data_IF_140686806852
#
_entry.id   IF_140686806852
#
_cell.length_a   1.000
_cell.length_b   1.000
_cell.length_c   1.000
_cell.angle_alpha   90.00
_cell.angle_beta   90.00
_cell.angle_gamma   90.00
#
_symmetry.space_group_name_H-M   'P 1'
#
loop_
_entity.id
_entity.type
_entity.pdbx_description
1 polymer ?
#
# COMPACT_ATOMS: atom_id res chain seq x y z
N UNK A 1 -21.61 10.92 2.75
CA UNK A 1 -21.06 9.31 2.61
C UNK A 1 -20.41 9.25 4.39
N UNK A 2 -20.72 7.76 4.95
CA UNK A 2 -20.57 7.68 6.03
C UNK A 2 -19.32 7.85 6.80
N UNK A 3 -18.70 9.02 7.57
CA UNK A 3 -18.02 9.38 8.56
C UNK A 3 -16.81 9.70 7.38
N UNK A 4 -17.10 10.19 6.17
CA UNK A 4 -15.79 10.90 4.98
C UNK A 4 -15.77 12.19 5.49
N UNK A 5 -14.97 13.33 5.48
CA UNK A 5 -14.67 14.95 5.33
C UNK A 5 -14.43 15.21 4.28
N UNK A 6 -15.00 15.43 3.20
CA UNK A 6 -13.85 15.77 1.50
C UNK A 6 -13.47 16.43 1.64
N UNK A 7 -13.31 17.79 2.39
CA UNK A 7 -12.45 18.66 2.06
C UNK A 7 -11.19 18.27 2.84
N UNK A 8 -11.17 17.57 3.80
CA UNK A 8 -10.16 17.17 4.87
C UNK A 8 -9.68 16.28 3.63
N UNK A 9 -9.91 15.21 3.33
CA UNK A 9 -9.65 14.13 2.09
C UNK A 9 -8.58 14.50 1.06
N UNK A 10 -9.40 15.57 0.28
CA UNK A 10 -9.04 16.48 -0.75
C UNK A 10 -7.48 17.05 0.05
N UNK A 11 -7.58 18.07 1.15
CA UNK A 11 -6.62 18.59 1.57
C UNK A 11 -5.31 17.71 1.72
N UNK A 12 -5.54 16.80 2.54
CA UNK A 12 -4.74 15.43 2.46
C UNK A 12 -3.75 14.59 1.18
N UNK A 13 -4.91 14.88 0.32
CA UNK A 13 -4.34 14.15 -0.73
C UNK A 13 -3.34 15.31 -1.66
N UNK A 14 -3.44 16.56 -1.89
CA UNK A 14 -2.68 17.65 -2.38
C UNK A 14 -1.85 17.88 -1.43
N UNK A 15 -1.45 17.73 -0.35
CA UNK A 15 -0.18 17.86 0.21
C UNK A 15 0.96 16.70 0.29
N UNK A 16 0.37 14.79 -0.06
CA UNK A 16 0.92 14.43 -0.17
C UNK A 16 1.60 14.83 -1.95
N UNK A 17 0.92 15.25 -2.91
CA UNK A 17 1.33 15.62 -4.13
C UNK A 17 2.44 17.06 -4.19
N UNK A 18 1.98 17.79 -3.18
CA UNK A 18 2.74 18.76 -2.66
C UNK A 18 4.11 18.49 -2.02
N UNK A 19 4.73 17.36 -2.47
CA UNK A 19 6.07 16.78 -1.99
C UNK A 19 6.99 16.43 -3.21
N UNK A 20 6.00 17.01 -4.57
CA UNK A 20 6.69 16.25 -5.54
C UNK A 20 7.92 16.58 -5.86
N UNK A 21 8.29 18.08 -5.79
CA UNK A 21 9.54 19.19 -5.92
C UNK A 21 10.57 18.26 -4.92
N UNK A 22 10.22 17.87 -3.92
CA UNK A 22 11.33 17.84 -2.91
C UNK A 22 11.61 15.93 -3.26
N UNK A 23 11.00 15.49 -3.59
CA UNK A 23 10.73 14.31 -3.68
C UNK A 23 11.68 14.13 -4.84
N UNK A 24 11.60 14.73 -6.15
CA UNK A 24 12.02 14.64 -7.54
C UNK A 24 13.53 15.41 -7.22
N UNK A 25 13.83 16.14 -6.56
CA UNK A 25 15.18 16.76 -6.28
C UNK A 25 16.07 15.80 -5.32
N UNK A 26 15.49 15.35 -4.36
CA UNK A 26 16.23 14.12 -3.54
C UNK A 26 16.62 12.96 -4.36
N UNK A 27 15.96 12.46 -5.24
CA UNK A 27 15.86 11.45 -6.60
C UNK A 27 17.43 11.93 -7.05
N UNK A 28 16.62 13.09 -7.99
CA UNK A 28 17.96 13.48 -9.00
C UNK A 28 19.39 13.94 -8.18
N UNK A 29 19.69 14.17 -6.83
CA UNK A 29 20.51 14.53 -6.20
C UNK A 29 21.86 13.14 -6.00
N UNK A 30 20.42 12.39 -5.60
CA UNK A 30 20.59 10.55 -5.16
C UNK A 30 21.43 10.19 -6.64
N UNK A 31 20.83 10.23 -7.52
CA UNK A 31 21.12 9.87 -9.00
C UNK A 31 22.63 10.74 -9.74
N UNK A 32 22.11 11.51 -9.11
CA UNK A 32 24.07 12.47 -9.69
C UNK A 32 25.32 11.89 -8.52
N UNK A 33 24.92 11.28 -7.35
CA UNK A 33 26.00 11.35 -6.66
C UNK A 33 26.26 9.33 -6.69
N UNK A 34 25.22 8.77 -7.20
CA UNK A 34 25.02 7.13 -7.82
C UNK A 34 25.29 6.39 -6.44
N UNK A 35 23.92 5.55 -6.75
CA UNK A 35 23.72 4.45 -5.81
C UNK A 35 23.55 2.86 -6.77
N UNK A 36 23.94 1.83 -6.13
CA UNK A 36 23.63 0.45 -6.14
C UNK A 36 22.61 -0.28 -6.40
N UNK A 37 21.55 0.15 -5.12
CA UNK A 37 20.90 -0.33 -5.39
C UNK A 37 19.22 0.10 -4.07
N UNK A 38 18.21 0.34 -4.05
CA UNK A 38 17.37 0.46 -3.08
C UNK A 38 16.79 -0.24 -2.05
N UNK A 39 16.68 -0.12 -1.23
CA UNK A 39 15.83 -1.28 -0.02
C UNK A 39 14.59 -0.45 0.84
N UNK A 40 13.34 -0.76 0.32
CA UNK A 40 12.37 -0.23 0.69
C UNK A 40 12.08 -0.89 2.58
N UNK A 41 12.25 0.04 3.43
CA UNK A 41 11.74 -0.89 4.73
C UNK A 41 11.01 -0.67 5.43
N UNK A 42 9.80 -1.44 5.94
CA UNK A 42 9.06 -1.14 6.58
C UNK A 42 8.36 -2.03 7.79
N UNK A 43 7.21 -1.95 8.41
CA UNK A 43 6.55 -2.78 9.50
C UNK A 43 5.06 -2.96 9.42
N UNK A 44 4.24 -4.09 9.46
CA UNK A 44 3.15 -4.33 8.69
C UNK A 44 2.39 -3.49 7.45
N UNK A 45 1.29 -2.64 7.92
CA UNK A 45 1.12 -1.76 6.85
C UNK A 45 2.13 -1.70 5.46
N UNK A 46 2.91 -0.56 6.36
CA UNK A 46 3.96 -0.06 5.70
C UNK A 46 4.72 -0.85 4.66
N UNK A 47 5.24 -2.07 5.63
CA UNK A 47 6.06 -3.06 4.45
C UNK A 47 4.97 -3.43 3.22
N UNK A 48 3.86 -3.72 3.44
CA UNK A 48 3.34 -4.28 2.40
C UNK A 48 2.69 -3.53 1.56
N UNK A 49 2.52 -2.03 1.60
CA UNK A 49 2.84 -0.77 0.80
C UNK A 49 4.04 -0.61 -0.13
N UNK A 50 5.16 -1.43 0.24
CA UNK A 50 5.85 -1.11 -0.73
C UNK A 50 6.53 -2.51 -1.66
N UNK A 51 5.35 -3.21 -1.79
CA UNK A 51 5.55 -4.38 -2.51
C UNK A 51 5.18 -3.95 -3.64
N UNK A 52 4.01 -3.17 -4.43
CA UNK A 52 3.90 -2.59 -5.54
C UNK A 52 5.19 -1.98 -6.21
N UNK A 53 5.83 -1.50 -5.40
CA UNK A 53 7.31 -0.74 -5.87
C UNK A 53 8.54 -1.65 -6.16
N UNK A 54 8.83 -2.28 -5.53
CA UNK A 54 9.62 -3.73 -5.79
C UNK A 54 9.15 -4.74 -6.78
N UNK A 55 7.77 -4.42 -7.26
CA UNK A 55 7.13 -5.41 -8.13
C UNK A 55 7.18 -4.75 -9.24
N UNK A 56 7.07 -3.18 -9.33
CA UNK A 56 7.58 -2.12 -10.51
C UNK A 56 8.83 -2.45 -11.00
N UNK A 57 9.48 -2.40 -9.95
CA UNK A 57 10.95 -2.26 -10.81
C UNK A 57 11.65 -4.11 -10.83
N UNK A 58 10.99 -4.67 -10.16
CA UNK A 58 11.67 -5.96 -10.72
C UNK A 58 11.34 -5.75 -12.40
N UNK A 59 10.31 -5.59 -12.74
CA UNK A 59 9.19 -6.07 -14.30
C UNK A 59 10.31 -4.89 -14.83
N UNK A 60 10.34 -3.47 -14.91
CA UNK A 60 10.91 -2.74 -15.34
C UNK A 60 12.65 -2.30 -15.53
N UNK A 61 13.04 -2.76 -14.66
CA UNK A 61 14.44 -2.08 -14.41
C UNK A 61 15.75 -3.55 -13.84
N UNK A 62 16.60 -3.22 -13.90
CA UNK A 62 17.79 -4.20 -13.70
C UNK A 62 18.63 -3.88 -12.06
N UNK A 63 17.90 -2.47 -11.39
CA UNK A 63 18.05 -2.06 -10.91
C UNK A 63 17.67 -2.87 -9.39
N UNK A 64 18.60 -3.51 -8.53
CA UNK A 64 18.49 -3.86 -7.49
C UNK A 64 17.37 -3.31 -6.17
N UNK A 65 15.79 -3.62 -6.42
CA UNK A 65 14.83 -2.61 -5.32
C UNK A 65 14.55 -3.82 -4.33
N UNK A 66 13.96 -3.91 -3.24
CA UNK A 66 13.77 -4.96 -2.23
C UNK A 66 13.07 -4.55 -1.36
N UNK A 67 12.07 -5.22 -0.77
CA UNK A 67 11.39 -4.60 0.59
C UNK A 67 12.12 -5.66 1.54
N UNK A 68 11.97 -5.33 2.98
CA UNK A 68 12.51 -5.73 3.64
C UNK A 68 11.60 -5.26 5.02
N UNK A 69 11.19 -6.23 6.09
CA UNK A 69 11.07 -6.17 7.53
C UNK A 69 11.75 -5.48 8.27
N UNK A 70 11.35 -4.21 8.86
CA UNK A 70 12.69 -3.40 9.61
C UNK A 70 13.09 -4.32 10.41
N UNK A 71 12.12 -5.63 11.66
CA UNK A 71 12.76 -5.87 12.64
C UNK A 71 13.83 -7.14 12.04
N UNK A 72 13.54 -7.84 11.01
CA UNK A 72 14.37 -8.66 10.28
C UNK A 72 15.49 -8.25 9.76
N UNK A 73 15.45 -7.50 9.07
CA UNK A 73 16.87 -6.65 8.61
C UNK A 73 17.89 -6.16 9.78
N UNK A 74 17.25 -5.99 10.66
CA UNK A 74 18.45 -5.70 11.76
C UNK A 74 18.76 -6.85 12.30
N UNK A 75 18.06 -7.90 12.51
CA UNK A 75 18.75 -9.47 12.82
C UNK A 75 19.44 -9.99 12.09
N UNK A 76 18.85 -10.24 10.55
CA UNK A 76 19.63 -11.03 9.94
C UNK A 76 20.89 -10.33 8.61
N UNK A 77 20.45 -8.99 8.78
CA UNK A 77 21.13 -7.88 7.58
C UNK A 77 20.70 -8.44 6.17
N UNK A 78 21.30 -7.57 5.46
CA UNK A 78 21.65 -7.77 3.75
C UNK A 78 22.77 -7.27 3.52
N UNK A 79 23.24 -8.24 2.80
CA UNK A 79 24.87 -8.18 2.00
C UNK A 79 25.25 -7.46 1.43
N UNK A 80 24.02 -6.61 0.44
CA UNK A 80 24.18 -5.49 -0.36
C UNK A 80 23.74 -4.32 0.17
N UNK A 81 23.78 -4.06 1.54
CA UNK A 81 23.38 -3.15 2.31
C UNK A 81 24.85 -2.26 2.89
N UNK A 82 25.53 -1.25 2.41
CA UNK A 82 26.01 -0.17 1.85
C UNK A 82 26.50 1.18 2.35
N UNK A 83 26.98 1.64 1.44
CA UNK A 83 27.28 3.77 1.20
C UNK A 83 26.79 3.81 -0.31
N UNK A 84 26.30 2.57 -1.21
CA UNK A 84 25.77 3.09 -2.03
C UNK A 84 24.54 2.28 -1.96
N UNK A 85 23.62 2.13 -1.08
CA UNK A 85 22.47 2.12 -0.91
C UNK A 85 21.38 3.13 -0.23
N UNK A 86 20.15 3.00 -1.05
CA UNK A 86 19.06 4.03 -0.57
C UNK A 86 18.25 2.95 0.33
N UNK A 87 17.91 3.55 1.47
CA UNK A 87 17.27 2.73 2.09
C UNK A 87 16.12 3.95 2.72
N UNK A 88 14.92 3.54 1.95
CA UNK A 88 13.50 4.06 2.09
C UNK A 88 12.77 3.61 2.97
N UNK A 89 12.14 4.84 4.57
CA UNK A 89 11.42 4.24 5.39
C UNK A 89 9.90 4.96 5.47
N UNK A 90 9.02 4.16 5.43
CA UNK A 90 7.64 5.17 5.83
C UNK A 90 6.97 4.84 6.79
N UNK A 91 6.42 6.19 7.59
CA UNK A 91 5.92 5.95 9.39
C UNK A 91 4.99 7.13 9.43
N UNK A 92 3.64 6.92 9.44
CA UNK A 92 2.54 8.26 9.79
C UNK A 92 3.02 8.53 10.92
N UNK A 93 3.20 7.93 12.07
CA UNK A 93 3.35 8.64 13.67
C UNK A 93 5.10 8.93 13.59
N UNK A 94 5.47 7.78 12.68
CA UNK A 94 7.51 8.21 13.05
C UNK A 94 7.78 7.71 14.37
N UNK A 95 6.94 7.10 15.46
CA UNK A 95 7.48 6.31 16.43
C UNK A 95 7.63 4.33 16.63
N UNK A 96 7.22 4.13 15.27
CA UNK A 96 7.81 2.74 15.29
C UNK A 96 8.91 2.32 15.58
N UNK A 97 9.45 1.49 16.34
CA UNK A 97 10.43 1.52 16.96
C UNK A 97 11.17 0.36 16.28
N UNK A 98 10.87 -0.62 15.52
CA UNK A 98 11.70 -1.23 14.70
C UNK A 98 11.55 -0.77 13.48
N UNK A 99 11.31 0.36 13.38
CA UNK A 99 11.72 1.10 12.38
C UNK A 99 12.80 2.22 12.48
N UNK A 100 12.94 2.75 13.83
CA UNK A 100 13.78 3.78 14.45
C UNK A 100 15.38 3.18 14.19
N UNK A 101 15.05 1.62 14.79
CA UNK A 101 16.25 0.61 14.70
C UNK A 101 16.75 0.12 13.52
N UNK A 102 15.74 0.17 12.45
CA UNK A 102 16.45 -0.11 11.53
C UNK A 102 17.02 0.85 10.51
N UNK A 103 16.55 1.86 10.74
CA UNK A 103 17.33 3.33 10.29
C UNK A 103 18.78 3.75 11.29
N UNK A 104 18.57 3.02 12.43
CA UNK A 104 20.14 3.31 13.29
C UNK A 104 21.04 2.12 12.18
N UNK A 105 20.35 1.27 12.13
CA UNK A 105 21.35 -0.03 11.42
C UNK A 105 21.82 0.17 9.82
N UNK A 106 20.72 0.65 8.98
CA UNK A 106 21.03 1.08 7.40
C UNK A 106 22.71 2.46 7.66
N UNK A 107 22.17 3.36 8.86
CA UNK A 107 23.39 4.34 8.53
C UNK A 107 24.32 3.60 9.12
N UNK A 108 24.75 2.97 10.41
CA UNK A 108 25.49 2.03 10.49
C UNK A 108 26.31 1.81 9.63
N UNK A 109 25.63 1.29 8.47
CA UNK A 109 26.18 0.24 7.32
C UNK A 109 26.48 1.47 6.46
N UNK A 110 26.37 2.65 6.27
CA UNK A 110 26.47 3.94 5.18
C UNK A 110 25.34 4.23 4.09
N UNK A 111 24.17 3.49 4.68
CA UNK A 111 23.41 3.99 3.60
C UNK A 111 22.53 5.31 3.62
N UNK A 112 22.62 5.77 2.70
CA UNK A 112 21.65 7.09 2.69
C UNK A 112 19.60 6.82 3.31
N UNK A 113 19.79 7.42 4.03
CA UNK A 113 18.37 6.86 4.55
C UNK A 113 17.69 8.32 4.30
N UNK A 114 16.15 7.87 3.71
CA UNK A 114 15.17 8.93 3.30
C UNK A 114 13.63 8.58 3.98
N UNK A 115 12.97 9.44 4.83
CA UNK A 115 11.81 8.90 5.56
C UNK A 115 10.94 9.96 5.01
N UNK A 116 9.98 8.93 4.99
CA UNK A 116 8.51 9.23 4.52
C UNK A 116 7.51 9.33 5.79
N UNK A 117 7.02 10.76 6.14
CA UNK A 117 6.12 10.94 7.90
C UNK A 117 5.68 11.78 7.69
N UNK A 118 4.30 11.73 8.67
CA UNK A 118 3.26 12.72 9.32
C UNK A 118 3.72 14.19 9.91
N UNK A 119 4.99 14.30 10.42
CA UNK A 119 4.92 14.52 11.91
C UNK A 119 6.70 15.25 11.14
N UNK A 120 7.11 16.47 11.08
CA UNK A 120 8.53 16.70 11.06
C UNK A 120 9.27 16.82 12.22
N UNK A 121 8.19 16.85 13.76
CA UNK A 121 9.07 16.31 15.23
C UNK A 121 9.14 15.04 15.50
N UNK A 122 8.94 13.75 14.08
CA UNK A 122 9.10 12.26 15.17
C UNK A 122 10.70 12.05 15.28
N UNK A 123 10.54 10.74 15.66
CA UNK A 123 11.76 10.47 16.05
C UNK A 123 12.69 10.15 14.61
N UNK A 124 11.81 9.31 13.28
CA UNK A 124 11.97 9.08 12.27
C UNK A 124 12.50 10.22 11.53
N UNK A 125 11.76 11.49 11.57
CA UNK A 125 12.01 12.54 10.46
C UNK A 125 13.12 13.13 11.22
N UNK A 126 13.82 13.18 12.43
CA UNK A 126 14.99 13.57 13.39
C UNK A 126 16.30 12.80 12.61
N UNK A 127 15.51 11.38 12.52
CA UNK A 127 16.99 10.62 12.77
C UNK A 127 17.35 10.05 10.93
N UNK A 128 16.78 10.13 9.84
CA UNK A 128 17.10 9.80 8.87
C UNK A 128 18.04 11.12 8.19
N UNK A 129 18.41 10.76 7.04
CA UNK A 129 19.11 11.55 6.33
C UNK A 129 18.91 12.96 5.64
N UNK A 130 17.40 12.65 5.08
CA UNK A 130 16.57 13.09 4.29
C UNK A 130 14.78 12.92 4.42
N UNK A 131 14.84 14.09 5.42
CA UNK A 131 12.90 13.81 5.97
C UNK A 131 12.13 14.56 4.87
N UNK A 132 10.85 13.49 4.47
CA UNK A 132 10.02 14.03 3.85
C UNK A 132 8.48 14.02 4.45
N UNK A 133 8.48 14.95 4.85
CA UNK A 133 6.81 15.58 5.50
C UNK A 133 6.16 15.89 4.92
N UNK A 134 4.88 14.56 4.81
CA UNK A 134 3.62 15.55 4.66
C UNK A 134 2.63 15.96 5.56
N UNK A 135 0.99 16.63 5.50
CA UNK A 135 0.42 17.13 6.69
C UNK A 135 0.05 15.38 7.70
N UNK A 136 -0.19 15.78 9.05
CA UNK A 136 -0.60 14.80 9.90
C UNK A 136 -1.58 13.78 9.31
N UNK A 137 -1.47 13.07 9.70
CA UNK A 137 -2.48 12.08 9.16
C UNK A 137 -2.91 11.57 7.59
N UNK A 138 -1.81 12.27 6.68
CA UNK A 138 -1.94 11.73 5.04
C UNK A 138 -1.69 10.52 4.83
N UNK A 139 -2.67 9.67 4.71
CA UNK A 139 -2.56 8.35 4.11
C UNK A 139 -3.58 8.06 2.94
N UNK A 140 -2.56 7.03 1.65
CA UNK A 140 -1.44 6.26 1.97
C UNK A 140 -0.39 6.91 1.48
N UNK A 141 1.05 6.54 1.86
CA UNK A 141 2.29 6.54 1.39
C UNK A 141 2.62 6.43 -0.51
N UNK A 142 1.44 5.72 -1.14
CA UNK A 142 1.11 5.08 -1.93
C UNK A 142 1.56 6.35 -3.26
N UNK A 143 1.35 7.94 -3.10
CA UNK A 143 1.25 8.48 -4.07
C UNK A 143 3.19 9.15 -3.93
N UNK A 144 3.66 9.29 -2.92
CA UNK A 144 5.23 9.36 -2.25
C UNK A 144 5.78 8.39 -2.87
N UNK A 145 5.82 6.80 -2.56
CA UNK A 145 6.59 6.03 -3.37
C UNK A 145 6.32 6.16 -4.46
N UNK A 146 5.49 6.17 -5.31
CA UNK A 146 5.38 6.34 -6.67
C UNK A 146 5.70 7.30 -7.47
N UNK A 147 5.82 8.90 -6.83
CA UNK A 147 6.84 9.56 -7.13
C UNK A 147 8.11 9.47 -7.39
N UNK A 148 8.58 8.78 -5.65
CA UNK A 148 10.10 8.38 -5.88
C UNK A 148 10.46 7.18 -6.90
N UNK A 149 9.74 6.06 -6.75
CA UNK A 149 10.29 5.36 -8.00
C UNK A 149 9.90 5.54 -9.42
N UNK A 150 8.96 6.46 -8.97
CA UNK A 150 8.96 6.77 -10.68
C UNK A 150 9.95 7.59 -11.27
N UNK A 151 10.52 8.51 -10.63
CA UNK A 151 11.57 9.25 -10.86
C UNK A 151 12.49 9.03 -10.67
N UNK A 152 13.01 7.84 -10.09
CA UNK A 152 14.24 7.21 -9.27
C UNK A 152 14.73 6.23 -11.48
N UNK A 153 13.70 5.17 -11.40
CA UNK A 153 13.27 4.75 -12.82
C UNK A 153 13.64 5.54 -14.19
N UNK A 154 13.28 6.62 -13.84
CA UNK A 154 13.11 7.84 -14.91
C UNK A 154 14.35 8.48 -15.69
N UNK A 155 15.07 8.98 -14.34
CA UNK A 155 16.38 9.25 -14.26
C UNK A 155 17.71 7.94 -14.95
N UNK A 156 17.47 6.80 -14.98
CA UNK A 156 17.70 5.64 -14.86
C UNK A 156 17.74 5.32 -17.02
N UNK A 157 16.35 6.35 -17.43
CA UNK A 157 16.05 6.04 -18.77
C UNK A 157 14.69 5.04 -19.05
N UNK A 158 14.32 4.29 -17.80
CA UNK A 158 13.74 2.73 -17.62
C UNK A 158 12.36 3.06 -16.78
N UNK A 159 11.67 4.32 -17.50
CA UNK A 159 10.54 4.85 -17.10
C UNK A 159 10.42 6.58 -17.52
N UNK A 160 9.99 6.26 -19.05
CA UNK A 160 9.76 7.14 -20.29
C UNK A 160 8.77 8.01 -19.83
N UNK A 161 7.34 7.72 -19.24
CA UNK A 161 6.27 8.35 -18.68
C UNK A 161 5.91 9.00 -17.66
N UNK A 162 6.96 9.02 -16.73
CA UNK A 162 6.86 9.51 -15.60
C UNK A 162 6.57 10.89 -15.60
N UNK A 163 6.95 12.00 -16.24
CA UNK A 163 6.48 13.21 -16.16
C UNK A 163 4.75 13.62 -16.35
N UNK A 164 4.43 12.75 -17.33
CA UNK A 164 2.81 12.39 -17.79
C UNK A 164 2.22 12.08 -16.77
N UNK A 165 2.90 10.63 -16.04
CA UNK A 165 2.06 10.38 -15.49
C UNK A 165 2.20 11.32 -14.00
N UNK A 166 2.96 11.71 -13.50
CA UNK A 166 3.08 13.11 -12.33
C UNK A 166 2.45 14.40 -12.42
N UNK A 167 2.17 14.46 -13.77
CA UNK A 167 1.41 15.28 -14.05
C UNK A 167 0.05 14.86 -14.09
N UNK A 168 -0.40 13.81 -14.70
CA UNK A 168 -1.73 13.16 -14.21
C UNK A 168 -1.98 12.71 -12.54
N UNK A 169 -1.03 13.18 -11.59
CA UNK A 169 -1.14 13.15 -10.53
C UNK A 169 -2.24 13.89 -9.71
N UNK A 170 -2.56 15.46 -10.62
CA UNK A 170 -2.86 16.40 -10.29
C UNK A 170 -4.51 15.99 -10.22
N UNK A 171 -4.77 15.00 -10.74
CA UNK A 171 -5.97 14.80 -10.87
C UNK A 171 -6.47 13.86 -9.23
N UNK A 172 -5.75 13.32 -8.87
CA UNK A 172 -6.25 12.60 -8.15
C UNK A 172 -7.47 13.02 -6.44
N UNK A 173 -7.00 14.10 -6.16
CA UNK A 173 -7.85 15.15 -5.13
C UNK A 173 -9.22 14.60 -5.41
N UNK A 174 -9.56 14.68 -6.68
CA UNK A 174 -11.19 14.81 -6.80
C UNK A 174 -11.42 13.25 -7.18
N UNK A 175 -10.65 12.78 -8.11
CA UNK A 175 -10.73 11.10 -8.83
C UNK A 175 -11.30 10.15 -7.50
N UNK A 176 -9.94 10.37 -6.17
CA UNK A 176 -10.73 9.15 -5.66
C UNK A 176 -11.66 9.53 -4.48
N UNK A 177 -11.90 11.56 -4.84
CA UNK A 177 -13.33 11.44 -3.76
C UNK A 177 -14.68 11.23 -4.63
N UNK A 178 -14.38 10.22 -6.05
CA UNK A 178 -15.60 10.13 -7.10
C UNK A 178 -15.58 8.69 -6.69
N UNK A 179 -14.43 8.35 -6.57
CA UNK A 179 -14.27 6.84 -6.40
C UNK A 179 -15.03 6.29 -4.75
N UNK A 180 -14.91 7.35 -3.93
CA UNK A 180 -15.39 6.89 -2.72
C UNK A 180 -16.74 7.45 -2.52
N UNK A 181 -17.60 7.97 -3.43
CA UNK A 181 -18.78 8.03 -3.92
C UNK A 181 -19.58 6.77 -4.56
N UNK A 182 -18.83 6.57 -5.14
CA UNK A 182 -19.62 5.32 -6.60
C UNK A 182 -19.01 4.07 -5.56
N UNK A 183 -18.15 4.07 -4.58
CA UNK A 183 -18.38 2.86 -3.75
C UNK A 183 -18.58 2.69 -2.72
N UNK A 184 -19.49 3.79 -2.36
CA UNK A 184 -20.19 3.97 -0.47
C UNK A 184 -21.55 2.76 -0.79
N UNK A 185 -22.49 2.52 -1.23
CA UNK A 185 -23.19 1.72 -1.66
C UNK A 185 -22.97 -0.06 -2.09
N UNK A 186 -22.24 -0.06 -2.38
CA UNK A 186 -21.35 -1.36 -2.83
C UNK A 186 -20.65 -1.34 -1.20
N UNK A 187 -20.19 -0.56 -0.69
CA UNK A 187 -19.37 -0.81 0.41
C UNK A 187 -20.88 -1.46 2.08
N UNK A 188 -21.66 -0.33 1.74
CA UNK A 188 -22.84 -0.48 2.90
C UNK A 188 -23.25 -1.77 2.46
N UNK A 189 -23.60 -2.14 1.47
CA UNK A 189 -24.33 -3.82 1.18
C UNK A 189 -23.25 -4.77 1.34
N UNK A 190 -21.92 -4.53 1.09
CA UNK A 190 -21.22 -5.93 1.69
C UNK A 190 -21.31 -5.37 2.82
N UNK A 191 -20.95 -4.70 3.84
CA UNK A 191 -20.41 -4.68 5.53
C UNK A 191 -22.15 -5.18 6.12
N UNK A 192 -23.21 -5.14 5.24
CA UNK A 192 -24.48 -5.41 6.02
C UNK A 192 -24.77 -6.87 5.80
N UNK A 193 -24.30 -7.19 4.21
CA UNK A 193 -24.05 -8.70 4.19
C UNK A 193 -23.35 -9.84 4.95
N UNK A 194 -22.06 -9.10 5.29
CA UNK A 194 -21.07 -9.55 6.44
C UNK A 194 -21.06 -9.31 7.51
N UNK A 195 -22.04 -8.79 8.40
CA UNK A 195 -21.99 -8.26 9.57
C UNK A 195 -21.71 -8.99 10.22
N UNK A 196 -22.22 -10.77 10.42
CA UNK A 196 -22.01 -11.85 11.18
C UNK A 196 -20.74 -12.13 11.34
N UNK A 197 -19.87 -12.33 9.78
CA UNK A 197 -19.18 -13.09 8.86
C UNK A 197 -17.88 -13.02 9.84
N UNK A 198 -17.20 -14.04 10.19
CA UNK A 198 -16.12 -14.07 11.19
C UNK A 198 -14.97 -14.63 10.23
N UNK A 199 -14.80 -14.83 9.36
CA UNK A 199 -14.18 -15.29 8.48
C UNK A 199 -13.90 -14.95 6.76
N UNK A 200 -13.18 -14.12 6.38
CA UNK A 200 -12.79 -14.26 4.57
C UNK A 200 -11.36 -14.52 4.55
N UNK A 201 -12.10 -15.09 3.13
CA UNK A 201 -11.09 -15.54 2.29
C UNK A 201 -10.31 -14.41 1.06
N UNK A 202 -8.77 -13.59 1.21
CA UNK A 202 -9.22 -12.60 0.10
C UNK A 202 -7.82 -13.66 -1.11
N UNK A 203 -8.35 -12.90 -2.13
CA UNK A 203 -7.57 -13.10 -3.55
C UNK A 203 -6.85 -11.96 -4.03
N UNK A 204 -5.42 -11.65 -3.96
CA UNK A 204 -5.03 -10.91 -4.90
C UNK A 204 -3.77 -11.09 -5.40
N UNK A 205 -3.37 -10.41 -6.55
CA UNK A 205 -1.72 -10.35 -6.59
C UNK A 205 -1.13 -9.01 -7.54
N UNK A 206 0.20 -9.51 -7.83
CA UNK A 206 0.80 -8.04 -8.57
C UNK A 206 1.22 -7.18 -7.75
N UNK A 207 0.42 -5.91 -8.51
CA UNK A 207 0.53 -4.26 -7.19
C UNK A 207 -0.55 -4.53 -6.60
N UNK A 208 -1.35 -5.63 -6.35
CA UNK A 208 -2.02 -5.46 -5.37
C UNK A 208 -2.18 -6.48 -4.51
N UNK A 209 -1.19 -7.18 -4.52
CA UNK A 209 -1.10 -8.42 -3.53
C UNK A 209 -0.40 -6.95 -1.99
N UNK A 210 0.43 -6.42 -2.14
CA UNK A 210 0.81 -5.98 -0.98
C UNK A 210 -0.62 -5.35 -0.14
N UNK A 211 -1.53 -4.65 -0.97
CA UNK A 211 -2.92 -4.10 -0.35
C UNK A 211 -3.07 -5.21 0.22
N UNK A 212 -3.91 -6.78 -0.74
CA UNK A 212 -4.18 -7.57 -0.58
C UNK A 212 -3.86 -8.06 1.24
N UNK A 213 -2.30 -7.92 1.31
CA UNK A 213 -1.60 -8.45 2.73
C UNK A 213 -1.91 -7.61 3.97
N UNK A 214 -2.76 -5.98 3.51
CA UNK A 214 -2.16 -5.15 4.80
C UNK A 214 -4.02 -4.88 5.20
N UNK A 215 -4.69 -4.77 3.94
CA UNK A 215 -6.64 -4.75 4.14
C UNK A 215 -6.54 -6.11 5.11
N UNK A 216 -6.08 -7.57 4.97
CA UNK A 216 -6.00 -8.46 5.97
C UNK A 216 -5.86 -8.52 7.39
N UNK A 217 -4.49 -8.16 7.13
CA UNK A 217 -4.17 -8.11 8.77
C UNK A 217 -4.14 -6.84 9.38
N UNK A 218 -3.89 -5.55 8.78
CA UNK A 218 -3.88 -4.66 9.36
C UNK A 218 -5.28 -4.04 9.78
N UNK A 219 -6.24 -4.15 8.59
CA UNK A 219 -7.57 -3.53 9.26
C UNK A 219 -8.49 -4.84 9.30
N UNK A 220 -8.82 -5.94 8.42
CA UNK A 220 -9.75 -7.20 9.12
C UNK A 220 -8.95 -7.71 10.26
N UNK A 221 -7.86 -8.43 10.28
CA UNK A 221 -7.46 -9.03 11.91
C UNK A 221 -7.47 -8.18 13.06
N UNK A 222 -6.74 -7.02 12.75
CA UNK A 222 -5.82 -5.91 13.81
C UNK A 222 -7.24 -4.80 14.20
N UNK A 223 -7.91 -4.20 13.10
CA UNK A 223 -9.22 -3.50 13.43
C UNK A 223 -10.70 -4.28 14.10
N UNK A 224 -10.93 -4.92 13.04
CA UNK A 224 -12.13 -5.76 13.19
C UNK A 224 -12.24 -7.36 13.96
N UNK A 225 -11.25 -7.93 14.41
CA UNK A 225 -10.84 -8.98 14.92
C UNK A 225 -11.67 -9.92 14.09
N UNK A 226 -11.72 -9.93 12.79
CA UNK A 226 -11.69 -11.02 12.00
C UNK A 226 -10.81 -12.22 11.70
N UNK A 227 -10.97 -13.47 11.33
CA UNK A 227 -9.91 -14.51 11.05
C UNK A 227 -9.99 -13.97 9.26
N UNK A 228 -8.46 -14.32 8.90
CA UNK A 228 -8.26 -14.02 6.86
C UNK A 228 -7.54 -14.73 6.94
N UNK A 229 -7.21 -15.57 5.63
CA UNK A 229 -6.71 -16.10 4.71
C UNK A 229 -5.92 -14.88 3.78
N UNK A 230 -4.99 -15.22 3.26
CA UNK A 230 -4.87 -14.08 2.36
C UNK A 230 -4.16 -14.90 1.21
N UNK A 231 -4.21 -14.44 0.22
CA UNK A 231 -3.50 -16.05 -0.48
C UNK A 231 -3.07 -14.36 -2.38
N UNK A 232 -1.78 -15.21 -2.70
CA UNK A 232 -1.05 -14.26 -4.25
C UNK A 232 -2.20 -15.26 -4.97
N UNK A 233 -2.56 -14.33 -6.35
CA UNK A 233 -3.50 -15.18 -6.99
C UNK A 233 -2.46 -16.20 -7.91
N UNK A 234 -1.25 -16.16 -7.55
CA UNK A 234 -0.05 -17.12 -8.42
C UNK A 234 -0.33 -18.14 -7.45
N UNK A 235 -0.24 -18.32 -6.61
CA UNK A 235 -0.21 -19.46 -5.24
C UNK A 235 -1.55 -19.89 -5.24
N UNK A 236 -3.11 -19.56 -5.28
CA UNK A 236 -4.03 -19.65 -5.13
C UNK A 236 -4.02 -21.56 -4.92
N UNK A 237 -4.01 -22.50 -6.55
CA UNK A 237 -4.00 -23.60 -6.79
C UNK A 237 -3.03 -24.53 -6.28
N UNK A 238 -1.69 -24.08 -5.03
CA UNK A 238 -1.23 -24.36 -5.23
C UNK A 238 -1.32 -25.09 -3.10
N UNK A 239 -2.25 -25.07 -2.84
CA UNK A 239 -3.03 -25.71 -1.54
C UNK A 239 -4.05 -24.75 -1.04
N UNK A 240 -3.53 -23.60 -1.21
CA UNK A 240 -5.42 -22.78 -0.37
C UNK A 240 -6.72 -23.06 -0.62
N UNK A 241 -6.84 -23.24 -1.98
CA UNK A 241 -7.88 -23.42 -2.79
C UNK A 241 -8.67 -24.80 -2.18
N UNK A 242 -7.71 -25.62 -1.36
CA UNK A 242 -8.80 -26.78 -0.41
C UNK A 242 -9.06 -26.06 0.85
N UNK A 243 -9.16 -24.44 1.40
CA UNK A 243 -10.16 -24.06 2.34
C UNK A 243 -11.19 -23.31 1.73
N UNK A 244 -11.93 -23.44 0.72
CA UNK A 244 -12.97 -22.95 0.32
C UNK A 244 -14.04 -23.95 0.30
N UNK A 245 -15.13 -23.30 0.79
CA UNK A 245 -16.27 -24.33 0.85
C UNK A 245 -17.78 -23.31 0.53
N UNK A 246 -18.83 -23.66 0.53
CA UNK A 246 -19.98 -23.59 -0.24
C UNK A 246 -19.63 -21.93 0.51
N UNK A 247 -19.86 -21.75 1.04
CA UNK A 247 -20.15 -20.69 2.83
C UNK A 247 -19.16 -20.07 3.00
N UNK A 248 -17.79 -19.88 2.03
CA UNK A 248 -16.54 -19.18 2.42
C UNK A 248 -16.97 -18.24 1.78
N UNK A 249 -16.27 -16.94 2.48
CA UNK A 249 -17.02 -15.22 1.79
C UNK A 249 -15.39 -15.24 1.03
N UNK A 250 -15.84 -15.14 0.24
CA UNK A 250 -14.00 -14.73 -1.05
C UNK A 250 -14.19 -13.82 -1.19
N UNK A 251 -12.81 -12.43 -0.97
CA UNK A 251 -12.97 -11.31 -1.22
C UNK A 251 -12.02 -11.26 -2.54
N UNK A 252 -12.07 -10.64 -3.42
CA UNK A 252 -11.11 -10.86 -4.54
C UNK A 252 -10.31 -9.45 -4.84
N UNK A 253 -9.89 -9.21 -5.06
CA UNK A 253 -8.73 -7.62 -5.50
C UNK A 253 -8.46 -7.51 -7.01
N UNK A 254 -9.49 -7.21 -7.87
CA UNK A 254 -8.72 -6.84 -9.58
C UNK A 254 -8.13 -5.76 -9.56
N UNK A 255 -6.75 -6.24 -9.67
CA UNK A 255 -6.46 -4.63 -10.46
C UNK A 255 -6.33 -4.53 -12.25
N UNK A 256 -5.60 -3.89 -12.64
CA UNK A 256 -5.37 -3.29 -14.06
C UNK A 256 -4.02 -3.58 -14.47
N UNK A 257 -2.93 -4.31 -13.90
CA UNK A 257 -1.71 -4.69 -14.26
C UNK A 257 -1.48 -6.04 -15.32
N UNK A 258 -0.86 -6.46 -15.55
CA UNK A 258 -0.53 -7.50 -16.17
C UNK A 258 -0.71 -9.07 -15.52
N UNK A 259 -0.73 -8.65 -14.17
CA UNK A 259 -1.18 -10.00 -13.23
C UNK A 259 -2.26 -10.39 -13.15
N UNK A 260 -3.51 -9.41 -13.88
CA UNK A 260 -4.97 -9.91 -13.71
C UNK A 260 -5.85 -10.87 -14.18
N UNK A 261 -5.12 -11.64 -15.16
CA UNK A 261 -5.29 -12.83 -16.19
C UNK A 261 -5.38 -13.95 -14.53
N UNK A 262 -4.42 -13.94 -13.31
CA UNK A 262 -4.03 -14.83 -12.35
C UNK A 262 -5.08 -14.56 -11.33
N UNK A 263 -5.52 -13.78 -11.44
CA UNK A 263 -6.72 -13.55 -10.39
C UNK A 263 -8.23 -13.51 -11.20
N UNK A 264 -8.09 -13.27 -12.53
CA UNK A 264 -9.81 -13.58 -13.02
C UNK A 264 -9.80 -15.30 -12.97
N UNK A 265 -8.50 -15.94 -13.11
CA UNK A 265 -8.24 -17.29 -13.10
C UNK A 265 -8.85 -17.98 -11.64
N UNK A 266 -8.83 -17.28 -10.55
CA UNK A 266 -8.86 -17.43 -9.09
C UNK A 266 -10.52 -17.00 -8.64
N UNK A 267 -11.17 -15.96 -9.10
CA UNK A 267 -12.38 -15.90 -8.97
C UNK A 267 -13.00 -16.76 -9.56
N UNK A 268 -12.97 -17.26 -11.14
CA UNK A 268 -13.80 -18.26 -12.12
C UNK A 268 -13.79 -19.68 -10.58
N UNK A 269 -12.43 -19.74 -10.50
CA UNK A 269 -12.41 -20.78 -9.38
C UNK A 269 -13.49 -20.82 -8.10
N UNK A 270 -13.34 -19.80 -7.59
CA UNK A 270 -14.10 -19.31 -6.46
C UNK A 270 -15.52 -19.35 -6.53
N UNK A 271 -15.93 -18.81 -7.93
CA UNK A 271 -17.37 -18.65 -8.22
C UNK A 271 -17.66 -20.34 -8.41
N UNK A 272 -16.65 -21.33 -8.56
CA UNK A 272 -17.51 -23.04 -8.31
C UNK A 272 -17.66 -23.18 -7.69
N UNK A 273 -16.68 -23.45 -6.11
CA UNK A 273 -16.91 -23.76 -4.88
C UNK A 273 -17.79 -23.01 -4.02
N UNK A 274 -17.35 -21.37 -4.00
CA UNK A 274 -18.79 -20.68 -3.16
C UNK A 274 -19.50 -19.77 -3.77
N UNK A 275 -20.76 -19.67 -2.87
CA UNK A 275 -21.59 -19.12 -3.45
C UNK A 275 -21.61 -17.58 -2.85
N UNK A 276 -20.47 -17.28 -2.07
CA UNK A 276 -20.31 -15.58 -1.22
C UNK A 276 -19.00 -15.74 -1.90
N UNK A 277 -18.69 -14.90 -3.57
CA UNK A 277 -17.45 -14.19 -3.81
C UNK A 277 -17.98 -13.11 -4.36
N UNK A 278 -17.36 -11.56 -3.55
CA UNK A 278 -17.09 -10.68 -3.72
C UNK A 278 -15.91 -9.82 -4.60
N UNK A 279 -16.01 -9.48 -5.31
CA UNK A 279 -15.11 -8.84 -6.49
C UNK A 279 -14.79 -7.10 -6.43
N UNK A 280 -13.83 -6.77 -6.06
CA UNK A 280 -13.71 -5.18 -5.83
C UNK A 280 -12.89 -4.91 -6.99
N UNK A 281 -13.51 -4.75 -8.42
CA UNK A 281 -12.72 -4.27 -9.51
C UNK A 281 -11.89 -3.07 -9.37
N UNK A 282 -10.85 -2.80 -10.00
CA UNK A 282 -10.30 -1.34 -10.51
C UNK A 282 -10.95 -0.54 -11.65
N UNK A 283 -12.01 -1.72 -12.41
CA UNK A 283 -12.45 -1.09 -13.79
C UNK A 283 -13.63 -0.66 -13.41
N UNK A 284 -14.06 -0.99 -12.49
CA UNK A 284 -15.10 -0.14 -11.86
C UNK A 284 -15.18 1.13 -11.64
N UNK A 285 -14.50 1.99 -11.19
CA UNK A 285 -14.08 3.38 -11.65
C UNK A 285 -13.42 4.10 -11.95
N UNK A 286 -14.06 4.81 -12.64
CA UNK A 286 -13.36 5.90 -14.08
C UNK A 286 -12.33 6.89 -12.83
N UNK A 287 -11.28 6.92 -13.56
CA UNK A 287 -10.02 7.61 -13.18
C UNK A 287 -9.93 8.56 -13.81
N UNK A 288 -10.85 9.76 -14.54
CA UNK A 288 -10.97 10.56 -15.67
C UNK A 288 -9.84 11.92 -15.24
N UNK A 289 -8.77 12.06 -15.88
CA UNK A 289 -7.72 12.51 -16.17
C UNK A 289 -6.40 11.47 -15.76
N UNK A 290 -6.85 10.44 -15.73
CA UNK A 290 -5.44 9.29 -15.85
C UNK A 290 -5.43 8.83 -16.94
N UNK A 291 -4.40 8.37 -17.85
CA UNK A 291 -4.21 7.81 -18.67
C UNK A 291 -4.37 6.15 -18.70
N UNK A 292 -5.20 5.51 -19.40
CA UNK A 292 -4.89 4.24 -19.48
C UNK A 292 -3.66 3.25 -18.59
N UNK A 293 -2.59 3.76 -19.42
CA UNK A 293 -0.99 2.83 -19.32
C UNK A 293 -0.87 2.76 -17.39
N UNK A 294 -1.30 4.23 -16.89
CA UNK A 294 -0.75 4.53 -15.18
C UNK A 294 -1.91 3.81 -14.59
N UNK A 295 -3.17 3.03 -14.56
CA UNK A 295 -4.31 3.23 -13.88
C UNK A 295 -3.61 1.69 -13.32
N UNK A 296 -2.90 0.98 -13.87
CA UNK A 296 -2.63 -0.26 -12.92
C UNK A 296 -1.45 0.40 -11.87
N UNK A 297 -0.64 1.15 -12.18
CA UNK A 297 0.14 1.82 -11.12
C UNK A 297 -0.74 2.42 -9.96
N UNK A 298 -1.86 2.78 -10.03
CA UNK A 298 -2.77 3.41 -9.01
C UNK A 298 -3.82 2.84 -8.51
N UNK A 299 -3.66 1.21 -8.83
CA UNK A 299 -5.08 0.31 -8.19
C UNK A 299 -4.62 -0.11 -6.84
N UNK A 300 -3.33 0.11 -6.24
CA UNK A 300 -3.61 -0.28 -4.77
C UNK A 300 -3.87 1.23 -3.88
N UNK A 301 -3.89 2.36 -4.48
CA UNK A 301 -4.53 3.85 -3.83
C UNK A 301 -6.58 3.60 -4.21
N UNK A 302 -6.60 3.07 -5.18
CA UNK A 302 -8.13 3.37 -5.80
C UNK A 302 -8.44 2.14 -4.75
N UNK A 303 -8.46 0.97 -4.25
CA UNK A 303 -8.73 0.00 -3.63
C UNK A 303 -9.11 0.58 -2.11
N UNK A 304 -7.69 1.17 -1.76
CA UNK A 304 -7.61 2.02 -0.78
C UNK A 304 -8.71 2.43 0.24
N UNK A 305 -9.35 3.48 -1.11
CA UNK A 305 -10.34 4.70 -1.30
C UNK A 305 -11.41 3.56 -0.97
N UNK A 306 -11.59 2.72 -1.55
CA UNK A 306 -12.68 1.68 -1.87
C UNK A 306 -13.29 1.01 -0.45
N UNK A 307 -11.84 0.27 -0.37
CA UNK A 307 -12.01 -0.55 1.23
C UNK A 307 -11.80 0.53 2.41
N UNK A 308 -11.41 1.70 2.44
CA UNK A 308 -11.83 2.57 3.84
C UNK A 308 -13.62 2.82 3.71
N UNK A 309 -14.32 2.96 2.98
CA UNK A 309 -15.80 2.39 2.51
C UNK A 309 -16.28 1.62 3.30
N UNK A 310 -15.50 0.47 3.22
CA UNK A 310 -16.11 -1.06 3.46
C UNK A 310 -15.82 -0.80 5.07
N UNK A 311 -14.81 -0.39 5.35
CA UNK A 311 -14.16 -0.37 7.07
C UNK A 311 -15.19 0.41 7.78
N UNK A 312 -15.51 2.06 7.57
CA UNK A 312 -16.14 2.42 7.69
C UNK A 312 -18.09 1.65 8.39
N UNK A 313 -18.56 1.23 7.09
CA UNK A 313 -19.35 0.32 7.28
C UNK A 313 -19.66 -0.97 7.99
N UNK A 314 -18.56 -1.53 7.91
CA UNK A 314 -18.48 -2.70 8.77
C UNK A 314 -18.08 -1.77 10.45
N UNK A 315 -17.49 -1.41 10.87
CA UNK A 315 -17.07 -0.81 11.67
C UNK A 315 -18.34 -0.26 12.34
N UNK A 316 -19.74 0.54 11.44
CA UNK A 316 -20.97 0.92 11.95
C UNK A 316 -21.82 -0.29 12.22
N UNK A 317 -21.40 -1.07 11.38
CA UNK A 317 -23.10 -2.86 11.36
C UNK A 317 -22.72 -3.90 12.36
N UNK A 318 -21.31 -3.58 12.86
CA UNK A 318 -20.47 -4.40 13.49
C UNK A 318 -20.76 -4.14 14.76
N UNK A 319 -21.08 -2.45 15.10
CA UNK A 319 -20.75 -1.91 16.12
C UNK A 319 -19.18 -2.46 17.14
N UNK A 320 -18.67 -2.07 16.22
CA UNK A 320 -16.82 -2.57 16.64
C UNK A 320 -15.94 -1.51 15.64
N UNK A 321 -15.69 -0.32 16.88
CA UNK A 321 -15.03 0.65 16.16
C UNK A 321 -13.53 -0.23 15.71
N UNK A 322 -12.99 0.79 14.73
CA UNK A 322 -11.79 0.16 14.09
C UNK A 322 -10.50 1.18 14.82
N UNK A 323 -10.88 2.06 16.11
CA UNK A 323 -9.42 2.40 17.08
C UNK A 323 -9.44 1.12 17.82
N UNK A 324 -10.44 -0.05 18.44
CA UNK A 324 -10.22 -0.59 18.95
C UNK A 324 -8.99 -1.96 19.10
N UNK A 325 -8.64 -1.92 20.11
CA UNK A 325 -7.23 -2.87 19.75
C UNK A 325 -7.44 -3.95 21.22
N UNK A 326 -6.76 -5.43 21.38
CA UNK A 326 -6.64 -5.86 22.36
C UNK A 326 -5.02 -5.89 23.05
N UNK A 327 -4.29 -6.01 21.86
CA UNK A 327 -3.00 -6.35 21.92
C UNK A 327 -1.89 -5.31 21.73
N UNK A 328 -1.91 -4.52 20.16
CA UNK A 328 -1.33 -3.09 19.96
C UNK A 328 -1.30 -2.42 20.65
N UNK A 329 -0.25 -2.01 21.20
CA UNK A 329 -0.43 -0.65 21.64
C UNK A 329 -1.15 -0.35 22.94
N UNK A 330 -1.50 -1.65 23.24
CA UNK A 330 -2.35 -1.89 24.61
C UNK A 330 -1.36 -2.78 25.86
N UNK A 331 0.05 -3.49 25.60
CA UNK A 331 0.16 -3.85 26.22
C UNK A 331 1.72 -4.50 25.87
N UNK A 332 2.58 -4.34 26.50
CA UNK A 332 4.00 -4.58 26.53
C UNK A 332 4.37 -5.97 25.72
N UNK A 333 5.21 -6.02 24.61
CA UNK A 333 5.45 -7.27 23.75
C UNK A 333 6.95 -7.03 22.97
#
# INVERSE_FOLDING_TARGET
MLKFNEAEFVSQTESLLALRPQIEKTVDRLADEGYDNVLLVGAGGTYAQMWPYEHLARRSSLLPVRAAVAAELVVSGDARLGERTIAVFTSVSGTTDDSLRAIDYCKSRGAHTIGFTGYPDSPVARNVDTALVSEPKAWPFDVQLLLFMGRLLSRRGEFEGYERLADELAALPRVLVDVARQAEPVASDFAEAHKDTDYHFLVGGGNLWGFTYLYSMCILEEMQWLRTTRVHSAEFFHGSLELLEEDTSVIVFQGEDETRALTDRAEAFARRVSKDVTVFDTRDYPLDGISPEFRGLLAPLVLDTVMDRVSKHLERVRDHSLDLRRYYRVMDY
#
